data_IF_028829285490
#
_entry.id   IF_028829285490
#
_cell.length_a   1.000
_cell.length_b   1.000
_cell.length_c   1.000
_cell.angle_alpha   90.00
_cell.angle_beta   90.00
_cell.angle_gamma   90.00
#
_symmetry.space_group_name_H-M   'P 1'
#
loop_
_entity.id
_entity.type
_entity.pdbx_description
1 polymer ?
#
# COMPACT_ATOMS: atom_id res chain seq x y z
N UNK A 1 10.80 -1.79 0.91
CA UNK A 1 10.98 -2.37 -0.45
C UNK A 1 9.78 -3.36 -0.73
N UNK A 2 9.20 -3.07 -1.96
CA UNK A 2 8.10 -3.32 -2.33
C UNK A 2 8.57 -3.84 -3.82
N UNK A 3 7.48 -5.23 -3.98
CA UNK A 3 7.68 -5.71 -5.26
C UNK A 3 6.84 -6.12 -5.72
N UNK A 4 6.10 -6.10 -7.35
CA UNK A 4 5.13 -6.47 -8.54
C UNK A 4 4.89 -7.56 -8.47
N UNK A 5 3.51 -8.10 -8.13
CA UNK A 5 2.77 -9.47 -8.73
C UNK A 5 1.48 -9.10 -9.40
N UNK A 6 1.29 -7.86 -9.67
CA UNK A 6 0.31 -7.70 -10.35
C UNK A 6 0.33 -8.43 -12.00
N UNK A 7 -0.31 -9.42 -12.22
CA UNK A 7 -0.89 -10.23 -13.42
C UNK A 7 -0.36 -11.80 -12.95
N UNK A 8 0.64 -11.72 -11.89
CA UNK A 8 0.14 -12.86 -11.31
C UNK A 8 -0.34 -13.63 -11.70
N UNK A 9 -0.42 -15.49 -11.17
CA UNK A 9 -1.78 -16.77 -11.39
C UNK A 9 -1.04 -17.04 -9.87
N UNK A 10 -1.62 -17.00 -8.77
CA UNK A 10 -1.26 -17.46 -7.78
C UNK A 10 -1.24 -18.96 -7.59
N UNK A 11 -2.71 -19.97 -8.87
CA UNK A 11 -2.74 -21.02 -8.98
C UNK A 11 -1.17 -22.01 -9.61
N UNK A 12 -0.63 -20.58 -10.62
CA UNK A 12 0.63 -21.62 -11.46
C UNK A 12 1.71 -21.76 -10.37
N UNK A 13 2.22 -23.19 -10.30
CA UNK A 13 3.22 -23.74 -9.89
C UNK A 13 4.41 -22.81 -10.07
N UNK A 14 4.65 -22.90 -11.43
CA UNK A 14 5.99 -21.95 -11.61
C UNK A 14 6.22 -20.35 -11.38
N UNK A 15 5.21 -20.11 -11.59
CA UNK A 15 4.92 -18.23 -10.94
C UNK A 15 5.25 -17.96 -9.76
N UNK A 16 4.04 -18.87 -9.08
CA UNK A 16 4.96 -18.94 -7.62
C UNK A 16 6.39 -19.31 -7.16
N UNK A 17 6.93 -20.40 -7.74
CA UNK A 17 7.91 -20.38 -7.62
C UNK A 17 9.12 -19.43 -7.91
N UNK A 18 8.99 -18.81 -9.01
CA UNK A 18 9.83 -17.54 -9.64
C UNK A 18 9.59 -16.43 -8.89
N UNK A 19 8.50 -16.49 -8.18
CA UNK A 19 8.12 -14.91 -7.38
C UNK A 19 9.13 -15.29 -5.94
N UNK A 20 8.68 -16.56 -5.56
CA UNK A 20 10.09 -16.64 -4.20
C UNK A 20 11.64 -16.11 -4.12
N UNK A 21 11.77 -17.30 -5.54
CA UNK A 21 12.89 -16.69 -5.85
C UNK A 21 13.47 -15.77 -5.72
N UNK A 22 12.93 -14.63 -7.43
CA UNK A 22 13.04 -13.22 -7.34
C UNK A 22 12.97 -12.60 -5.91
N UNK A 23 11.95 -13.10 -5.32
CA UNK A 23 11.67 -12.27 -4.10
C UNK A 23 13.22 -12.52 -3.14
N UNK A 24 13.40 -13.47 -2.81
CA UNK A 24 14.71 -13.95 -1.81
C UNK A 24 15.77 -13.18 -2.50
N UNK A 25 16.08 -13.25 -3.43
CA UNK A 25 17.13 -12.63 -4.23
C UNK A 25 17.28 -11.11 -3.76
N UNK A 26 16.29 -10.59 -4.11
CA UNK A 26 16.00 -9.51 -3.87
C UNK A 26 16.42 -9.04 -2.38
N UNK A 27 15.73 -9.58 -1.21
CA UNK A 27 15.83 -9.63 0.37
C UNK A 27 17.46 -9.87 0.29
N UNK A 28 18.15 -10.44 -0.41
CA UNK A 28 19.92 -11.21 -0.02
C UNK A 28 20.62 -9.80 -0.29
N UNK A 29 19.99 -9.24 -1.79
CA UNK A 29 20.93 -8.24 -2.28
C UNK A 29 20.82 -7.18 -1.53
N UNK A 30 19.93 -6.41 -1.12
CA UNK A 30 18.95 -5.36 -0.50
C UNK A 30 19.57 -5.57 1.19
N UNK A 31 19.62 -6.97 1.77
CA UNK A 31 20.07 -6.87 3.60
C UNK A 31 20.67 -5.66 3.80
N UNK A 32 21.93 -5.61 3.26
CA UNK A 32 22.60 -4.34 4.17
C UNK A 32 22.10 -2.98 3.63
N UNK A 33 21.27 -2.72 2.61
CA UNK A 33 21.53 -1.20 2.36
C UNK A 33 20.18 -0.36 3.74
N UNK A 34 21.20 0.36 4.16
CA UNK A 34 20.77 1.52 5.18
C UNK A 34 19.45 1.91 5.37
N UNK A 35 19.34 2.61 4.08
CA UNK A 35 17.91 3.02 3.66
C UNK A 35 16.39 2.38 3.76
N UNK A 36 16.95 0.70 3.45
CA UNK A 36 15.59 -0.38 3.65
C UNK A 36 15.06 -0.59 5.24
N UNK A 37 13.96 0.17 5.49
CA UNK A 37 13.19 -0.26 7.05
C UNK A 37 12.18 -1.14 7.48
N UNK A 38 12.37 -1.81 5.80
CA UNK A 38 11.33 -2.86 6.28
C UNK A 38 10.46 -3.73 4.91
N UNK A 39 10.03 -4.89 4.68
CA UNK A 39 9.47 -5.41 3.82
C UNK A 39 8.33 -5.89 3.08
N UNK A 40 7.76 -5.39 2.01
CA UNK A 40 6.57 -5.73 1.64
C UNK A 40 6.85 -6.69 0.24
N UNK A 41 6.29 -8.16 -0.09
CA UNK A 41 6.50 -9.08 -1.11
C UNK A 41 5.49 -8.98 -1.82
N UNK A 42 4.13 -8.62 -1.47
CA UNK A 42 3.12 -8.26 -2.10
C UNK A 42 2.84 -6.82 -2.36
N UNK A 43 2.06 -6.73 -3.22
CA UNK A 43 1.12 -5.64 -3.15
C UNK A 43 -0.57 -5.99 -3.80
N UNK A 44 -1.85 -5.34 -2.97
CA UNK A 44 -2.79 -5.67 -3.66
C UNK A 44 -3.63 -6.65 -3.92
N UNK A 45 -3.36 -8.09 -3.04
CA UNK A 45 -3.58 -9.30 -3.69
C UNK A 45 -4.93 -9.48 -3.47
N UNK A 46 -6.01 -8.98 -2.84
CA UNK A 46 -7.51 -8.94 -2.69
C UNK A 46 -7.75 -9.89 -3.89
N UNK A 47 -8.95 -10.47 -3.71
CA UNK A 47 -9.93 -10.93 -4.60
C UNK A 47 -10.76 -10.03 -5.41
N UNK A 48 -10.33 -9.78 -6.68
CA UNK A 48 -10.57 -9.36 -7.80
C UNK A 48 -10.91 -9.78 -8.90
N UNK A 49 -12.08 -9.73 -9.84
CA UNK A 49 -12.45 -10.68 -11.43
C UNK A 49 -12.23 -11.49 -11.39
N UNK A 50 -12.48 -12.95 -9.93
CA UNK A 50 -12.56 -14.10 -9.98
C UNK A 50 -11.08 -14.48 -9.70
N UNK A 51 -10.05 -13.61 -9.88
CA UNK A 51 -8.46 -13.99 -8.97
C UNK A 51 -8.94 -14.12 -7.07
N UNK A 52 -8.20 -15.10 -6.56
CA UNK A 52 -8.29 -15.02 -5.50
C UNK A 52 -7.38 -14.71 -4.96
N UNK A 53 -6.98 -14.20 -3.84
CA UNK A 53 -6.05 -14.43 -3.30
C UNK A 53 -5.64 -15.39 -2.73
N UNK A 54 -3.97 -15.85 -2.44
CA UNK A 54 -3.71 -17.66 -1.89
C UNK A 54 -2.90 -16.84 -0.48
N UNK A 55 -3.64 -17.63 0.41
CA UNK A 55 -3.04 -17.26 1.72
C UNK A 55 -1.81 -17.54 1.71
N UNK A 56 -1.89 -18.96 1.95
CA UNK A 56 -0.95 -19.91 2.21
C UNK A 56 0.39 -19.75 1.49
N UNK A 57 0.42 -18.87 0.07
CA UNK A 57 1.32 -18.33 -0.30
C UNK A 57 2.27 -16.86 0.32
N UNK A 58 0.99 -16.33 0.59
CA UNK A 58 1.34 -14.90 1.32
C UNK A 58 2.36 -15.42 2.54
N UNK A 59 2.10 -16.02 3.35
CA UNK A 59 2.49 -16.55 4.48
C UNK A 59 3.69 -17.51 4.35
N UNK A 60 3.93 -18.10 3.26
CA UNK A 60 5.09 -18.71 3.15
C UNK A 60 6.17 -17.69 2.91
N UNK A 61 5.69 -16.27 1.89
CA UNK A 61 6.64 -15.82 1.32
C UNK A 61 6.72 -14.87 2.60
N UNK A 62 5.70 -14.53 3.31
CA UNK A 62 6.48 -13.52 4.68
C UNK A 62 7.39 -14.44 5.50
N UNK A 63 7.47 -15.68 5.91
CA UNK A 63 8.10 -16.80 6.48
C UNK A 63 9.22 -16.63 5.85
N UNK A 64 9.19 -17.00 4.70
CA UNK A 64 11.07 -16.74 4.18
C UNK A 64 11.61 -15.34 3.89
N UNK A 65 10.54 -14.20 4.58
CA UNK A 65 11.23 -12.89 4.06
C UNK A 65 12.19 -13.22 5.73
N UNK A 66 10.92 -12.90 6.91
CA UNK A 66 11.56 -13.08 8.55
C UNK A 66 12.59 -13.78 8.85
N UNK A 67 12.96 -15.04 7.79
CA UNK A 67 14.17 -16.22 8.23
C UNK A 67 15.53 -15.93 7.54
N UNK A 68 15.45 -14.73 6.38
CA UNK A 68 16.51 -13.95 6.08
C UNK A 68 16.46 -12.69 6.48
N UNK A 69 15.73 -12.03 7.24
CA UNK A 69 15.65 -10.72 7.71
C UNK A 69 14.54 -10.66 9.12
N UNK A 70 15.14 -11.07 10.01
CA UNK A 70 14.52 -11.07 11.21
C UNK A 70 14.66 -9.71 11.91
N UNK A 71 15.46 -8.86 11.94
CA UNK A 71 15.94 -7.52 11.58
C UNK A 71 14.78 -6.29 11.90
N UNK A 72 14.42 -6.27 10.61
CA UNK A 72 13.06 -5.53 10.00
C UNK A 72 12.04 -6.21 10.07
N UNK A 73 10.64 -5.15 10.11
CA UNK A 73 9.05 -5.93 9.67
C UNK A 73 9.28 -6.06 8.35
N UNK A 74 8.06 -6.82 7.97
CA UNK A 74 7.45 -7.35 6.83
C UNK A 74 6.08 -7.20 7.06
N UNK A 75 5.59 -6.31 5.82
CA UNK A 75 4.11 -6.25 5.71
C UNK A 75 3.93 -7.24 4.48
N UNK A 76 3.58 -8.40 5.27
CA UNK A 76 3.07 -9.56 3.95
C UNK A 76 2.57 -9.43 2.79
N UNK A 77 1.20 -8.49 2.72
CA UNK A 77 0.93 -7.91 1.06
C UNK A 77 0.06 -6.33 1.90
N UNK A 78 0.72 -5.46 0.65
CA UNK A 78 0.16 -3.97 1.52
C UNK A 78 -1.44 -3.80 0.88
N UNK A 79 -2.24 -3.45 1.29
CA UNK A 79 -3.71 -2.82 1.09
C UNK A 79 -4.33 -3.89 1.88
N UNK A 80 -4.49 -4.08 3.05
CA UNK A 80 -5.16 -4.72 4.13
C UNK A 80 -5.86 -6.09 4.15
N UNK A 81 -5.40 -6.52 3.01
CA UNK A 81 -5.90 -8.23 3.23
C UNK A 81 -4.36 -8.99 3.90
N UNK A 82 -4.14 -8.57 4.95
CA UNK A 82 -3.04 -9.54 6.01
C UNK A 82 -3.66 -10.56 5.89
N UNK A 83 -2.46 -11.71 5.96
CA UNK A 83 -2.69 -13.11 6.33
C UNK A 83 -1.87 -13.23 7.48
N UNK A 84 -0.57 -12.30 7.63
CA UNK A 84 0.58 -12.21 9.03
C UNK A 84 1.03 -11.65 8.66
N UNK A 85 0.84 -10.27 9.39
CA UNK A 85 1.68 -9.07 9.16
C UNK A 85 2.70 -8.38 10.20
N UNK A 86 3.73 -7.81 10.49
CA UNK A 86 4.51 -6.77 11.85
C UNK A 86 3.66 -5.82 11.43
N UNK A 87 3.09 -5.37 10.52
CA UNK A 87 2.28 -3.81 10.16
C UNK A 87 1.32 -3.71 9.98
N UNK A 88 0.22 -3.04 10.06
CA UNK A 88 -1.21 -3.09 9.65
C UNK A 88 -1.06 -2.04 8.39
N UNK A 89 -1.11 -1.99 7.39
CA UNK A 89 -1.19 -0.98 6.38
C UNK A 89 -2.27 -0.89 5.92
N UNK A 90 -2.81 0.31 5.19
CA UNK A 90 -4.35 0.57 4.77
C UNK A 90 -3.93 1.32 3.13
N UNK A 91 -4.90 1.18 2.44
CA UNK A 91 -4.76 2.11 0.73
C UNK A 91 -5.79 2.52 1.20
N UNK A 92 -5.90 4.33 1.26
CA UNK A 92 -7.11 4.80 0.95
C UNK A 92 -7.07 6.26 0.21
N UNK A 93 -7.27 6.33 -1.32
CA UNK A 93 -7.77 6.81 -2.32
C UNK A 93 -8.92 7.71 -2.16
N UNK A 94 -9.71 8.11 -1.41
CA UNK A 94 -10.44 9.13 -1.03
C UNK A 94 -9.79 10.18 -1.45
N UNK A 95 -10.58 11.26 -1.63
CA UNK A 95 -10.00 12.71 -1.53
C UNK A 95 -10.33 13.66 -0.88
N UNK A 96 -11.60 13.22 0.03
CA UNK A 96 -12.35 14.24 0.68
C UNK A 96 -11.68 14.30 1.88
N UNK A 97 -10.78 15.38 2.32
CA UNK A 97 -9.91 14.97 3.71
C UNK A 97 -10.79 15.29 4.49
N UNK A 98 -11.45 15.78 5.06
CA UNK A 98 -12.56 15.61 6.43
C UNK A 98 -12.66 14.44 6.56
N UNK A 99 -13.41 13.73 5.38
CA UNK A 99 -14.00 12.16 6.01
C UNK A 99 -13.18 11.95 6.19
N UNK A 100 -11.81 11.72 5.42
CA UNK A 100 -10.89 10.79 5.44
C UNK A 100 -10.23 11.04 6.88
N UNK A 101 -9.87 12.45 7.28
CA UNK A 101 -9.49 12.62 8.85
C UNK A 101 -10.81 12.11 10.34
N UNK A 102 -11.60 12.36 9.60
CA UNK A 102 -12.69 11.74 10.29
C UNK A 102 -12.33 10.00 10.47
N UNK A 103 -12.30 9.29 9.74
CA UNK A 103 -12.26 7.87 9.78
C UNK A 103 -11.54 7.39 10.56
N UNK A 104 -10.34 7.78 10.87
CA UNK A 104 -9.47 7.18 11.15
C UNK A 104 -8.62 8.13 12.40
N UNK A 105 -9.66 9.19 12.73
CA UNK A 105 -9.38 9.17 14.34
C UNK A 105 -10.33 8.30 15.28
N UNK A 106 -10.95 7.16 15.14
CA UNK A 106 -11.08 6.32 16.03
C UNK A 106 -10.09 5.53 16.22
N UNK A 107 -9.07 5.64 15.71
CA UNK A 107 -7.64 5.39 15.79
C UNK A 107 -6.99 5.41 16.47
N UNK A 108 -7.25 6.62 16.73
CA UNK A 108 -6.47 7.17 18.34
C UNK A 108 -7.42 7.54 19.40
N UNK A 109 -8.73 7.37 19.20
CA UNK A 109 -9.40 7.57 20.16
C UNK A 109 -10.07 6.35 20.88
N UNK A 110 -10.59 5.03 20.06
CA UNK A 110 -10.73 4.21 20.79
C UNK A 110 -9.59 2.31 20.06
N UNK A 111 -8.58 3.38 19.34
CA UNK A 111 -7.57 1.80 18.78
C UNK A 111 -8.26 1.15 18.13
N UNK A 112 -9.50 1.93 16.60
CA UNK A 112 -10.27 0.76 15.77
C UNK A 112 -10.03 1.21 14.56
N UNK A 113 -8.88 0.57 13.80
CA UNK A 113 -8.78 1.16 12.20
C UNK A 113 -10.02 1.25 11.31
N UNK A 114 -9.81 2.42 10.77
CA UNK A 114 -10.70 2.20 9.94
C UNK A 114 -9.71 1.17 8.52
N UNK A 115 -11.05 0.46 8.14
CA UNK A 115 -10.34 -0.13 6.61
C UNK A 115 -11.63 -0.15 5.46
N UNK A 116 -11.37 0.17 4.91
CA UNK A 116 -12.47 0.65 3.63
C UNK A 116 -12.91 -0.76 2.86
N UNK A 117 -12.52 -1.59 3.11
CA UNK A 117 -12.49 -2.93 2.40
C UNK A 117 -12.55 -4.11 3.35
N UNK A 118 -13.60 -5.11 3.84
CA UNK A 118 -13.44 -5.88 5.02
C UNK A 118 -13.22 -7.15 4.18
N UNK A 119 -11.96 -7.04 5.02
CA UNK A 119 -11.38 -8.80 5.51
C UNK A 119 -12.04 -9.65 6.08
N UNK A 120 -13.40 -10.49 5.39
CA UNK A 120 -13.64 -11.51 6.51
C UNK A 120 -13.65 -12.31 6.65
N UNK A 121 -12.22 -12.81 5.71
CA UNK A 121 -11.97 -14.44 5.96
C UNK A 121 -11.13 -14.32 7.37
N UNK A 122 -11.87 -15.23 8.33
CA UNK A 122 -11.32 -15.76 9.97
C UNK A 122 -9.97 -16.27 9.57
N UNK A 123 -8.95 -16.47 8.85
CA UNK A 123 -7.92 -16.98 8.88
C UNK A 123 -6.96 -16.04 8.26
N UNK A 124 -7.44 -14.76 8.51
CA UNK A 124 -6.55 -13.64 7.97
C UNK A 124 -6.50 -12.82 9.32
N UNK A 125 -5.76 -12.28 9.22
CA UNK A 125 -5.14 -11.14 10.42
C UNK A 125 -6.09 -10.23 10.68
N UNK A 126 -6.63 -9.70 11.75
CA UNK A 126 -7.16 -8.78 11.73
C UNK A 126 -6.37 -7.87 12.54
N UNK A 127 -6.65 -6.59 12.79
CA UNK A 127 -5.54 -5.35 12.97
C UNK A 127 -6.34 -5.94 14.84
N UNK A 128 -5.39 -5.80 14.77
CA UNK A 128 -5.14 -5.98 16.93
C UNK A 128 -4.24 -5.05 17.98
N UNK A 129 -3.85 -3.75 16.91
CA UNK A 129 -2.87 -2.92 18.21
C UNK A 129 -1.59 -2.81 16.86
N UNK A 130 -1.35 -3.35 16.17
CA UNK A 130 0.05 -3.39 15.22
C UNK A 130 0.24 -2.23 15.02
N UNK A 131 1.80 -1.39 14.67
CA UNK A 131 1.73 -0.23 14.22
C UNK A 131 0.84 -0.05 12.99
N UNK A 132 0.18 1.09 12.31
CA UNK A 132 -0.25 1.31 11.41
C UNK A 132 0.19 2.34 10.88
N UNK A 133 0.37 1.48 9.35
CA UNK A 133 1.16 2.63 7.85
C UNK A 133 -0.07 2.63 6.90
N UNK A 134 0.51 4.06 6.26
CA UNK A 134 -0.52 4.50 5.06
C UNK A 134 0.38 4.36 4.32
N UNK A 135 0.16 3.49 3.58
CA UNK A 135 1.01 2.59 2.62
C UNK A 135 1.20 3.07 0.91
N UNK A 136 -0.33 3.24 0.87
CA UNK A 136 -0.83 4.02 -0.41
C UNK A 136 -2.01 4.94 0.09
N UNK A 137 -1.77 6.66 -0.52
CA UNK A 137 -2.70 7.59 -0.20
C UNK A 137 -2.73 8.53 -1.39
N UNK A 138 -4.17 9.51 -1.31
CA UNK A 138 -3.89 10.82 -2.66
C UNK A 138 -4.43 10.18 -4.06
N UNK A 139 -3.11 9.82 -4.64
CA UNK A 139 -3.27 9.29 -6.12
C UNK A 139 -3.83 10.31 -7.09
N UNK A 140 -4.00 11.85 -6.29
CA UNK A 140 -4.99 12.93 -6.87
C UNK A 140 -4.47 13.34 -8.58
N UNK A 141 -5.21 12.54 -9.53
CA UNK A 141 -5.41 12.99 -10.52
C UNK A 141 -4.72 14.71 -11.05
N UNK A 142 -3.71 15.15 -11.43
CA UNK A 142 -3.46 15.89 -12.10
C UNK A 142 -2.80 16.68 -13.30
N UNK A 143 -3.61 16.68 -14.35
CA UNK A 143 -3.46 16.66 -15.85
C UNK A 143 -2.67 17.75 -16.13
N UNK A 144 -1.30 18.37 -16.50
CA UNK A 144 -0.76 19.45 -17.24
C UNK A 144 -1.14 19.38 -18.68
N UNK A 145 -0.84 18.54 -19.88
CA UNK A 145 -1.49 17.87 -21.15
C UNK A 145 -2.35 17.46 -21.50
N UNK A 146 -3.58 18.16 -21.22
CA UNK A 146 -5.22 17.49 -21.84
C UNK A 146 -4.96 16.66 -23.53
N UNK A 147 -3.95 16.04 -23.67
CA UNK A 147 -4.06 15.67 -25.24
C UNK A 147 -3.85 14.26 -24.98
N UNK A 148 -4.08 13.57 -23.50
CA UNK A 148 -4.03 12.13 -23.72
C UNK A 148 -4.84 11.51 -22.11
N UNK A 149 -5.87 10.49 -22.52
CA UNK A 149 -6.54 10.22 -20.97
C UNK A 149 -5.73 9.85 -20.75
N UNK A 150 -6.10 10.18 -19.61
CA UNK A 150 -5.22 10.20 -18.33
C UNK A 150 -6.57 9.77 -17.22
N UNK A 151 -5.74 8.95 -15.94
CA UNK A 151 -6.30 8.66 -14.80
C UNK A 151 -5.46 8.97 -13.55
N UNK A 152 -6.37 8.75 -12.50
CA UNK A 152 -5.77 8.95 -10.98
C UNK A 152 -7.15 8.42 -10.37
N UNK A 153 -6.79 8.65 -8.87
CA UNK A 153 -7.73 8.91 -8.14
C UNK A 153 -8.66 9.53 -7.56
N UNK A 154 -10.04 9.63 -6.87
CA UNK A 154 -10.87 10.68 -6.65
C UNK A 154 -11.74 11.46 -8.01
N UNK A 155 -11.87 13.14 -7.23
CA UNK A 155 -12.69 13.66 -8.29
C UNK A 155 -11.11 14.38 -8.62
N UNK A 156 -10.97 14.85 -10.36
CA UNK A 156 -10.43 15.91 -10.71
C UNK A 156 -9.90 16.83 -10.26
N UNK A 157 -9.31 17.40 -9.81
CA UNK A 157 -8.95 18.75 -9.30
C UNK A 157 -8.69 19.51 -10.85
N UNK A 158 -9.03 20.91 -10.82
CA UNK A 158 -8.53 21.92 -11.59
C UNK A 158 -7.50 23.07 -11.73
N UNK A 159 -6.92 23.46 -10.32
CA UNK A 159 -6.23 24.07 -10.39
C UNK A 159 -4.88 23.31 -9.47
N UNK A 160 -3.78 24.16 -9.76
CA UNK A 160 -2.49 23.78 -9.05
C UNK A 160 -2.64 24.28 -7.44
N UNK A 161 -4.05 25.08 -6.71
CA UNK A 161 -4.12 25.57 -5.59
C UNK A 161 -5.51 24.20 -5.26
N UNK A 162 -6.52 23.85 -5.57
CA UNK A 162 -6.92 22.73 -5.38
C UNK A 162 -6.17 21.21 -5.10
N UNK A 163 -4.88 20.87 -5.94
CA UNK A 163 -4.08 20.14 -5.63
C UNK A 163 -3.11 19.84 -4.67
N UNK A 164 -3.13 21.19 -4.01
CA UNK A 164 -1.92 21.63 -2.88
C UNK A 164 -2.67 21.37 -1.53
N UNK A 165 -4.10 21.73 -1.91
CA UNK A 165 -4.92 21.92 -0.64
C UNK A 165 -5.66 20.80 -0.64
N UNK A 166 -6.04 19.48 -1.47
CA UNK A 166 -6.10 18.14 -1.22
C UNK A 166 -5.22 17.36 -0.28
N UNK A 167 -3.98 17.70 -1.21
CA UNK A 167 -2.61 16.89 -1.27
C UNK A 167 -2.39 17.14 0.23
N UNK A 168 -2.57 18.82 1.26
CA UNK A 168 -1.83 19.14 2.44
C UNK A 168 -3.01 18.61 3.41
N UNK A 169 -4.31 18.57 3.00
CA UNK A 169 -5.37 18.09 4.03
C UNK A 169 -5.09 16.81 4.36
N UNK A 170 -5.14 16.00 3.12
CA UNK A 170 -4.94 14.66 3.40
C UNK A 170 -3.36 14.11 4.02
N UNK A 171 -2.78 14.53 3.97
CA UNK A 171 -1.56 14.29 4.48
C UNK A 171 -1.19 14.98 5.87
N UNK A 172 -1.75 15.94 5.98
CA UNK A 172 -1.81 16.62 7.46
C UNK A 172 -2.69 15.25 8.48
N UNK A 173 -4.11 14.61 7.80
CA UNK A 173 -4.95 14.23 8.31
C UNK A 173 -4.08 13.11 8.87
N UNK A 174 -2.94 12.25 8.11
CA UNK A 174 -1.90 11.16 8.23
C UNK A 174 -0.91 11.79 10.04
N UNK A 175 -0.57 12.83 9.51
CA UNK A 175 1.09 13.32 10.18
C UNK A 175 0.30 13.77 11.75
N UNK A 176 -0.95 14.49 11.48
CA UNK A 176 -1.90 14.45 12.49
C UNK A 176 -2.06 13.61 14.04
N UNK A 177 -1.91 12.53 13.30
CA UNK A 177 -2.69 11.15 13.80
C UNK A 177 -1.44 10.33 14.44
N UNK A 178 -1.30 10.63 15.62
CA UNK A 178 -0.06 9.94 16.60
C UNK A 178 -0.40 8.27 16.41
N UNK A 179 -0.96 7.41 15.91
CA UNK A 179 -0.62 6.58 15.69
C UNK A 179 -0.76 5.80 14.18
N UNK A 180 -0.43 6.68 13.27
CA UNK A 180 -0.07 6.30 12.28
C UNK A 180 2.00 6.48 12.17
N UNK A 181 2.43 5.49 12.16
CA UNK A 181 3.99 5.11 11.93
C UNK A 181 4.37 6.11 10.38
N UNK A 182 3.46 6.42 9.59
CA UNK A 182 4.19 6.68 8.27
C UNK A 182 2.99 6.71 7.24
N UNK A 183 3.81 6.82 6.13
CA UNK A 183 3.10 7.07 4.94
C UNK A 183 3.76 7.08 3.38
N UNK A 184 3.11 6.57 2.55
CA UNK A 184 3.76 6.75 1.19
C UNK A 184 2.57 7.76 0.23
N UNK A 185 3.05 8.49 -0.34
CA UNK A 185 1.77 8.96 -1.35
C UNK A 185 2.20 8.74 -2.29
N UNK A 186 1.05 8.22 -3.10
CA UNK A 186 0.73 7.55 -4.16
C UNK A 186 0.83 8.87 -5.60
N UNK A 187 2.00 9.19 -6.56
CA UNK A 187 2.77 8.70 -6.35
C UNK A 187 4.31 9.51 -6.80
N UNK A 188 4.98 8.88 -6.80
CA UNK A 188 6.22 10.06 -6.68
C UNK A 188 6.25 11.03 -8.05
N UNK A 189 6.61 9.91 -9.02
CA UNK A 189 6.31 10.55 -10.80
C UNK A 189 5.35 9.93 -11.14
N UNK A 190 4.56 10.44 -12.86
CA UNK A 190 3.54 10.30 -13.35
C UNK A 190 3.92 8.77 -13.51
N UNK A 191 2.92 7.79 -14.49
CA UNK A 191 3.37 6.11 -15.12
C UNK A 191 2.61 6.24 -15.89
N UNK A 192 2.92 6.64 -16.86
CA UNK A 192 2.26 5.90 -18.45
C UNK A 192 0.86 7.10 -18.15
N UNK A 193 -0.16 6.84 -18.49
CA UNK A 193 -1.22 6.78 -18.07
C UNK A 193 -2.31 7.02 -16.87
N UNK A 194 -1.16 6.54 -16.07
CA UNK A 194 -1.29 7.05 -14.31
C UNK A 194 -0.91 8.45 -13.73
N UNK A 195 -1.55 9.48 -13.70
CA UNK A 195 -0.99 11.00 -13.99
C UNK A 195 -1.64 11.23 -12.80
N UNK A 196 -0.68 11.16 -11.54
CA UNK A 196 -0.90 11.33 -10.32
C UNK A 196 0.17 11.48 -9.35
N UNK A 197 1.08 11.86 -10.39
CA UNK A 197 2.48 12.00 -9.75
C UNK A 197 2.72 13.52 -8.88
N UNK A 198 3.91 13.63 -7.82
CA UNK A 198 4.07 14.89 -7.63
C UNK A 198 5.17 15.07 -8.61
N UNK A 199 5.90 14.53 -9.47
CA UNK A 199 6.51 14.81 -10.50
C UNK A 199 5.96 14.46 -11.94
N UNK A 200 6.07 15.08 -12.80
CA UNK A 200 6.16 14.55 -14.73
C UNK A 200 6.58 13.37 -14.77
N UNK A 201 6.56 12.95 -15.60
CA UNK A 201 7.30 11.67 -16.10
C UNK A 201 8.50 11.99 -16.96
N UNK A 202 8.93 13.14 -17.47
CA UNK A 202 9.75 13.67 -18.46
C UNK A 202 10.63 14.60 -17.81
#
# INVERSE_FOLDING_TARGET
SEHGNWGMDYRDAVSCENFINEWVEAVERDFNHPAIIGWCPFNETWDYKGRRQYDALIKTVYEYTKEFDHTRPCIDTSGNFHVVTDIYDVHDYRGEFDEFRKSYERLVTHGELYEHVLNDNPGRQKYGGEPVFMSEYGGIKWESDKQYKSWGYGNDVKTEEELLERYKGLTDAIIDNERMLGFCYTQLYDVEQEQNGLYTYD
#
